data_IF_612771713629
#
_entry.id   IF_612771713629
#
_cell.length_a   1.000
_cell.length_b   1.000
_cell.length_c   1.000
_cell.angle_alpha   90.00
_cell.angle_beta   90.00
_cell.angle_gamma   90.00
#
_symmetry.space_group_name_H-M   'P 1'
#
loop_
_entity.id
_entity.type
_entity.pdbx_description
1 polymer ?
#
# COMPACT_ATOMS: atom_id res chain seq x y z
N UNK A 1 5.10 25.98 22.29
CA UNK A 1 6.21 25.59 21.56
C UNK A 1 5.48 24.81 20.57
N UNK A 2 5.07 25.22 18.96
CA UNK A 2 4.52 24.23 18.24
C UNK A 2 5.04 23.35 18.00
N UNK A 3 5.06 22.01 18.05
CA UNK A 3 6.04 20.93 17.86
C UNK A 3 5.57 20.94 16.32
N UNK A 4 7.18 21.03 15.42
CA UNK A 4 8.26 20.79 14.32
C UNK A 4 7.35 19.77 13.68
N UNK A 5 6.53 19.85 12.59
CA UNK A 5 6.08 18.51 11.99
C UNK A 5 6.72 17.52 11.13
N UNK A 6 6.82 16.16 11.14
CA UNK A 6 7.96 15.79 10.59
C UNK A 6 7.33 15.22 9.05
N UNK A 7 7.85 16.16 8.33
CA UNK A 7 7.60 16.29 6.66
C UNK A 7 8.61 15.08 5.94
N UNK A 8 8.15 14.18 5.83
CA UNK A 8 8.74 13.19 4.67
C UNK A 8 8.70 13.48 3.55
N UNK A 9 9.43 13.67 2.38
CA UNK A 9 9.62 13.90 0.99
C UNK A 9 9.36 12.41 0.45
N UNK A 10 8.15 12.23 -0.39
CA UNK A 10 8.02 10.87 -0.86
C UNK A 10 8.38 10.78 -2.58
N UNK A 11 9.22 10.71 -2.29
CA UNK A 11 9.65 10.84 -4.21
C UNK A 11 10.02 9.99 -4.86
N UNK A 12 8.91 8.32 -4.68
CA UNK A 12 8.33 7.28 -5.34
C UNK A 12 6.72 7.33 -5.18
N UNK A 13 6.06 7.15 -6.13
CA UNK A 13 4.66 7.04 -6.31
C UNK A 13 3.86 6.92 -5.17
N UNK A 14 2.85 7.04 -4.94
CA UNK A 14 2.21 6.18 -4.08
C UNK A 14 2.08 4.70 -4.15
N UNK A 15 1.39 4.32 -5.59
CA UNK A 15 0.90 3.00 -6.04
C UNK A 15 2.71 1.99 -5.37
N UNK A 16 3.73 2.26 -5.90
CA UNK A 16 4.60 1.56 -5.81
C UNK A 16 5.15 1.81 -4.30
N UNK A 17 5.03 2.57 -3.43
CA UNK A 17 5.37 2.10 -2.40
C UNK A 17 4.10 1.42 -1.69
N UNK A 18 2.83 1.19 -2.09
CA UNK A 18 2.09 0.36 -1.41
C UNK A 18 2.55 -1.37 -1.53
N UNK A 19 2.84 -1.35 -3.04
CA UNK A 19 3.49 -2.44 -3.78
C UNK A 19 4.45 -3.06 -3.19
N UNK A 20 5.39 -2.49 -2.74
CA UNK A 20 6.70 -2.41 -2.33
C UNK A 20 6.20 -2.74 -0.40
N UNK A 21 5.61 -2.27 0.38
CA UNK A 21 5.38 -2.97 1.22
C UNK A 21 4.60 -4.22 1.93
N UNK A 22 3.73 -4.16 0.73
CA UNK A 22 3.09 -5.73 0.41
C UNK A 22 3.96 -6.55 -0.02
N UNK A 23 5.05 -6.10 -0.75
CA UNK A 23 6.11 -7.94 -1.02
C UNK A 23 6.93 -7.92 0.40
N UNK A 24 7.38 -6.91 0.87
CA UNK A 24 8.63 -6.62 2.24
C UNK A 24 7.14 -7.30 3.32
N UNK A 25 6.10 -6.80 3.53
CA UNK A 25 5.49 -7.90 4.52
C UNK A 25 5.01 -9.30 4.33
N UNK A 26 5.29 -9.51 3.09
CA UNK A 26 5.06 -11.33 2.60
C UNK A 26 6.46 -11.43 2.65
N UNK A 27 7.69 -11.26 2.31
CA UNK A 27 8.84 -11.79 2.46
C UNK A 27 9.34 -11.52 4.04
N UNK A 28 8.93 -10.46 4.68
CA UNK A 28 8.90 -11.04 6.21
C UNK A 28 8.17 -12.46 7.14
N UNK A 29 6.91 -11.98 6.40
CA UNK A 29 6.07 -13.30 6.64
C UNK A 29 6.62 -14.82 6.49
N UNK A 30 7.27 -15.04 4.85
CA UNK A 30 8.28 -15.73 4.78
C UNK A 30 9.13 -16.52 5.71
N UNK A 31 10.03 -15.60 6.73
CA UNK A 31 10.82 -15.60 7.32
C UNK A 31 10.55 -16.52 8.45
N UNK A 32 9.29 -16.47 8.54
CA UNK A 32 8.49 -16.51 10.33
C UNK A 32 7.73 -18.34 10.44
N UNK A 33 8.04 -18.79 11.14
CA UNK A 33 7.15 -19.96 11.36
C UNK A 33 5.28 -19.54 11.52
N UNK A 34 5.04 -20.86 11.10
CA UNK A 34 3.13 -20.84 11.76
C UNK A 34 3.35 -19.76 13.35
N UNK A 35 2.20 -18.68 13.17
CA UNK A 35 1.98 -18.17 14.08
C UNK A 35 1.28 -16.60 13.96
N UNK A 36 1.16 -16.35 14.91
CA UNK A 36 0.33 -14.80 14.79
C UNK A 36 0.65 -13.74 14.42
N UNK A 37 2.26 -14.08 14.46
CA UNK A 37 3.42 -12.76 14.20
C UNK A 37 3.25 -12.83 12.52
N UNK A 38 2.83 -13.87 11.93
CA UNK A 38 3.36 -14.72 10.72
C UNK A 38 1.77 -13.19 10.27
N UNK A 39 0.33 -14.02 10.56
CA UNK A 39 -0.84 -14.10 10.03
C UNK A 39 -0.86 -12.34 10.09
N UNK A 40 -0.25 -11.57 10.95
CA UNK A 40 -0.27 -10.19 11.31
C UNK A 40 0.29 -8.99 9.85
N UNK A 41 1.56 -10.34 9.91
CA UNK A 41 2.30 -9.96 8.84
C UNK A 41 1.58 -10.25 7.30
N UNK A 42 0.81 -11.21 6.83
CA UNK A 42 -0.19 -11.55 6.26
C UNK A 42 -1.35 -10.72 5.75
N UNK A 43 -1.80 -10.17 6.54
CA UNK A 43 -2.48 -9.00 6.92
C UNK A 43 -2.57 -7.90 6.24
N UNK A 44 -0.95 -7.41 6.80
CA UNK A 44 -0.40 -6.03 6.66
C UNK A 44 -0.13 -6.36 5.03
N UNK A 45 -0.13 -7.26 4.34
CA UNK A 45 0.06 -7.62 3.07
C UNK A 45 -0.82 -7.42 2.30
N UNK A 46 -1.86 -7.83 2.77
CA UNK A 46 -3.03 -8.06 2.09
C UNK A 46 -4.00 -6.82 2.10
N UNK A 47 -3.69 -6.25 3.02
CA UNK A 47 -4.56 -4.69 2.89
C UNK A 47 -3.44 -3.77 2.34
N UNK A 48 -1.96 -3.69 1.88
CA UNK A 48 -1.63 -3.12 1.40
C UNK A 48 -1.68 -3.65 -0.15
N UNK A 49 -2.33 -4.61 -0.57
CA UNK A 49 -2.39 -4.99 -2.05
C UNK A 49 -3.82 -3.79 -2.30
N UNK A 50 -4.77 -4.33 -1.60
CA UNK A 50 -6.85 -3.70 -1.14
C UNK A 50 -6.46 -2.49 -1.51
N UNK A 51 -5.16 -1.45 -1.05
CA UNK A 51 -4.93 0.11 -0.99
C UNK A 51 -4.68 0.33 -2.20
N UNK A 52 -3.50 -0.75 -3.04
CA UNK A 52 -3.07 -0.40 -4.10
C UNK A 52 -3.99 -0.19 -5.52
N UNK A 53 -4.69 -1.20 -5.04
CA UNK A 53 -5.79 -2.07 -6.02
C UNK A 53 -7.22 -0.44 -6.08
N UNK A 54 -7.56 -0.14 -4.81
CA UNK A 54 -8.40 1.23 -4.78
C UNK A 54 -7.49 1.81 -5.51
N UNK A 55 -6.47 2.66 -5.18
CA UNK A 55 -5.68 3.56 -5.52
C UNK A 55 -5.57 4.16 -7.06
N UNK A 56 -5.56 2.37 -7.80
CA UNK A 56 -5.56 2.45 -9.05
C UNK A 56 -6.62 2.55 -9.54
N UNK A 57 -7.89 2.31 -9.22
CA UNK A 57 -9.25 2.29 -9.66
C UNK A 57 -9.39 3.96 -9.61
N UNK A 58 -9.34 4.55 -8.45
CA UNK A 58 -9.70 6.15 -8.15
C UNK A 58 -8.57 6.91 -9.13
N UNK A 59 -7.33 6.07 -9.08
CA UNK A 59 -6.47 6.63 -10.19
C UNK A 59 -7.04 6.86 -12.01
N UNK A 60 -8.25 5.82 -12.44
CA UNK A 60 -8.49 5.63 -13.54
C UNK A 60 -9.58 6.65 -13.93
N UNK A 61 -8.85 7.32 -15.52
CA UNK A 61 -9.76 8.66 -15.65
C UNK A 61 -11.28 7.83 -15.93
N UNK A 62 -12.05 8.88 -15.22
CA UNK A 62 -13.50 8.32 -15.65
C UNK A 62 -13.75 8.57 -17.12
N UNK A 63 -14.15 7.57 -17.78
CA UNK A 63 -14.94 7.51 -19.22
C UNK A 63 -15.74 8.79 -19.40
N UNK A 64 -15.41 9.79 -19.87
CA UNK A 64 -16.32 10.59 -20.16
C UNK A 64 -17.18 9.99 -21.18
N UNK A 65 -18.67 10.09 -20.80
CA UNK A 65 -19.73 9.58 -21.94
C UNK A 65 -19.31 10.40 -23.33
N UNK A 66 -19.38 9.44 -24.06
CA UNK A 66 -19.26 10.08 -25.28
C UNK A 66 -20.68 11.14 -25.32
N UNK A 67 -20.43 12.50 -25.49
CA UNK A 67 -21.60 13.56 -26.02
C UNK A 67 -21.56 13.32 -27.08
N UNK A 68 -23.08 12.70 -27.55
CA UNK A 68 -23.73 13.12 -28.86
C UNK A 68 -24.19 13.78 -29.14
#
# INVERSE_FOLDING_TARGET
>A
MPLKRNRRKQTIPFAERLQQAATAARDAAKLLPAGQERDSLLKKALQAETAAHINELLSAPRLQPADR
#
